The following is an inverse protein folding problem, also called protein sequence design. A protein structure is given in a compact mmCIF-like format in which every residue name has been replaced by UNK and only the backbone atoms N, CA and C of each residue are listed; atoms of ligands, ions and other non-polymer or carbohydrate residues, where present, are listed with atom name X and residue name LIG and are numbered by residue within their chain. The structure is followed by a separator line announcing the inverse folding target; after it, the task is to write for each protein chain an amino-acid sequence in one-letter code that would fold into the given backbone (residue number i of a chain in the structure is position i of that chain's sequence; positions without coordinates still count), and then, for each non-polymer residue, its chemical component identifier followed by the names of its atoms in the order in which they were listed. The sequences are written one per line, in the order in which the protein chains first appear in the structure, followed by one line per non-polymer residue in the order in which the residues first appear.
data_IF_083021581387
#
_entry.id   IF_083021581387
#
_cell.length_a   1.000
_cell.length_b   1.000
_cell.length_c   1.000
_cell.angle_alpha   90.00
_cell.angle_beta   90.00
_cell.angle_gamma   90.00
#
_symmetry.space_group_name_H-M   'P 1'
#
loop_
_entity.id
_entity.type
_entity.pdbx_description
1 polymer ?
#
# COMPACT_ATOMS: atom_id res chain seq x y z
N UNK A 1 7.88 -4.02 -3.46
CA UNK A 1 8.82 -4.18 -2.03
C UNK A 1 10.17 -4.12 -2.29
N UNK A 2 10.13 -4.85 -3.71
CA UNK A 2 11.77 -5.18 -3.62
C UNK A 2 12.84 -3.82 -3.81
N UNK A 3 12.29 -3.26 -4.52
CA UNK A 3 13.52 -2.19 -4.72
C UNK A 3 13.88 -1.74 -3.19
N UNK A 4 12.67 -1.33 -2.37
CA UNK A 4 13.10 -0.52 -0.98
C UNK A 4 13.77 -1.33 -0.23
N UNK A 5 13.26 -2.67 -0.41
CA UNK A 5 14.54 -4.06 0.24
C UNK A 5 15.80 -3.86 -0.65
N UNK A 6 16.12 -3.64 -1.02
CA UNK A 6 17.99 -3.47 -1.74
C UNK A 6 17.71 -2.18 -1.64
N UNK A 7 17.55 -1.44 -1.52
CA UNK A 7 17.88 0.18 -0.96
C UNK A 7 18.48 -0.07 0.21
N UNK A 8 18.15 -0.87 1.35
CA UNK A 8 18.67 -0.90 2.51
C UNK A 8 19.46 -1.21 2.94
N UNK A 9 19.84 -2.03 1.76
CA UNK A 9 21.95 -3.07 1.45
C UNK A 9 22.22 -1.99 0.77
N UNK A 10 22.06 -0.98 -0.43
CA UNK A 10 22.80 -0.24 -0.75
C UNK A 10 22.99 1.37 -0.29
N UNK A 11 22.09 1.75 0.90
CA UNK A 11 22.67 2.80 1.72
C UNK A 11 23.65 2.77 3.20
N UNK A 12 24.60 3.61 2.99
CA UNK A 12 25.59 4.03 3.99
C UNK A 12 24.72 4.48 5.12
N UNK A 13 25.11 4.14 6.24
CA UNK A 13 24.82 4.83 7.78
C UNK A 13 25.50 5.62 8.51
N UNK A 14 25.35 6.45 8.81
CA UNK A 14 26.25 7.12 9.86
C UNK A 14 26.56 6.81 11.24
N UNK A 15 25.63 5.74 11.73
CA UNK A 15 25.57 5.36 12.43
C UNK A 15 25.33 3.84 13.39
N UNK A 16 26.42 2.89 13.35
CA UNK A 16 26.21 1.35 13.94
C UNK A 16 25.33 0.76 14.34
N UNK A 17 24.46 1.96 15.40
CA UNK A 17 23.38 0.93 16.52
C UNK A 17 22.20 1.46 14.82
N UNK A 18 22.08 2.33 13.69
CA UNK A 18 21.10 2.48 12.92
C UNK A 18 21.24 1.24 12.13
N UNK A 19 22.76 1.24 11.59
CA UNK A 19 22.43 -0.11 10.58
C UNK A 19 21.89 -1.33 11.72
N UNK A 20 22.64 -1.44 12.47
CA UNK A 20 22.44 -2.74 13.12
C UNK A 20 20.13 -2.87 13.56
N UNK A 21 20.13 -1.84 14.24
CA UNK A 21 18.56 -1.98 14.26
C UNK A 21 18.02 -2.07 13.06
N UNK A 22 18.34 -1.42 11.48
CA UNK A 22 17.75 -1.35 10.27
C UNK A 22 17.83 -2.55 9.68
N UNK A 23 18.95 -3.73 10.04
CA UNK A 23 20.00 -4.65 9.25
C UNK A 23 18.95 -5.82 10.07
N UNK A 24 18.34 -6.09 11.35
CA UNK A 24 17.25 -6.62 12.26
C UNK A 24 16.42 -6.82 11.64
N UNK A 25 15.50 -5.89 11.35
CA UNK A 25 14.10 -5.72 11.21
C UNK A 25 13.74 -4.98 9.78
N UNK A 26 14.11 -5.14 8.99
CA UNK A 26 14.28 -4.54 7.83
C UNK A 26 12.94 -3.28 7.50
N UNK A 27 12.57 -2.34 8.37
CA UNK A 27 11.01 -1.88 8.39
C UNK A 27 10.78 -1.04 7.03
N UNK A 28 10.00 -1.27 6.69
CA UNK A 28 9.37 -0.62 5.29
C UNK A 28 8.21 0.54 5.10
N UNK A 29 8.10 1.50 5.33
CA UNK A 29 7.18 2.71 4.75
C UNK A 29 6.53 2.58 3.85
N UNK A 30 5.42 2.55 3.60
CA UNK A 30 4.89 2.59 1.77
C UNK A 30 3.74 3.25 2.04
N UNK A 31 3.24 4.39 1.34
CA UNK A 31 2.52 5.59 1.96
C UNK A 31 1.48 5.50 0.78
N UNK A 32 0.29 6.44 0.63
CA UNK A 32 -0.72 6.69 -0.23
C UNK A 32 -0.54 8.25 -0.73
N UNK A 33 -0.14 8.71 -1.37
CA UNK A 33 0.17 10.11 -2.52
C UNK A 33 -1.55 9.80 -3.02
N UNK A 34 -1.98 11.43 -3.21
CA UNK A 34 -3.07 11.89 -4.35
C UNK A 34 -4.04 10.84 -3.65
N UNK A 35 -4.88 11.15 -2.46
CA UNK A 35 -5.67 10.22 -2.22
C UNK A 35 -7.12 11.21 -2.52
N UNK A 36 -6.67 12.34 -2.25
CA UNK A 36 -7.91 13.48 -2.58
C UNK A 36 -8.66 13.37 -3.71
N UNK A 37 -7.53 13.17 -4.59
CA UNK A 37 -7.75 13.02 -6.15
C UNK A 37 -8.74 11.59 -6.54
N UNK A 38 -8.12 10.57 -6.05
CA UNK A 38 -9.01 9.50 -5.80
C UNK A 38 -10.20 9.25 -5.42
N UNK A 39 -10.67 9.87 -4.30
CA UNK A 39 -11.76 10.46 -3.50
C UNK A 39 -12.82 11.29 -4.33
N UNK A 40 -11.81 12.09 -5.17
CA UNK A 40 -12.74 13.01 -6.49
C UNK A 40 -13.32 12.44 -6.95
N UNK A 41 -12.23 11.51 -7.84
CA UNK A 41 -12.78 10.71 -9.17
C UNK A 41 -13.69 9.47 -8.80
N UNK A 42 -13.70 9.37 -7.67
CA UNK A 42 -14.99 8.23 -7.27
C UNK A 42 -16.63 9.19 -6.59
N UNK A 43 -16.57 10.23 -7.13
CA UNK A 43 -17.26 11.13 -6.95
C UNK A 43 -17.37 11.41 -4.95
N UNK A 44 -16.43 11.17 -4.24
CA UNK A 44 -16.60 11.01 -2.84
C UNK A 44 -15.63 12.72 -2.27
N UNK A 45 -16.33 13.10 -1.07
CA UNK A 45 -15.66 14.00 -0.23
C UNK A 45 -14.95 13.82 1.04
N UNK A 46 -14.16 14.35 1.59
CA UNK A 46 -13.60 14.05 3.20
C UNK A 46 -14.76 14.41 3.97
N UNK A 47 -15.72 15.08 4.08
CA UNK A 47 -16.09 15.91 5.24
C UNK A 47 -17.39 15.33 5.09
N UNK A 48 -17.85 14.50 3.83
CA UNK A 48 -18.88 14.09 3.75
C UNK A 48 -19.46 12.62 2.89
N UNK A 49 -18.98 11.86 3.62
CA UNK A 49 -18.50 10.22 3.51
C UNK A 49 -19.80 9.81 4.04
N UNK A 50 -20.20 9.39 2.46
CA UNK A 50 -21.57 7.84 2.68
C UNK A 50 -21.40 6.60 2.87
N UNK A 51 -21.88 6.10 3.50
CA UNK A 51 -21.58 4.88 3.99
C UNK A 51 -21.03 3.78 3.01
N UNK A 52 -21.34 3.93 1.77
CA UNK A 52 -21.14 3.37 0.46
C UNK A 52 -19.55 3.97 -0.29
N UNK A 53 -19.46 4.87 0.10
CA UNK A 53 -17.94 5.90 0.20
C UNK A 53 -16.73 5.20 0.94
N UNK A 54 -17.57 4.99 2.41
CA UNK A 54 -16.41 4.36 3.85
C UNK A 54 -16.38 2.96 2.95
N UNK A 55 -16.93 2.10 2.85
CA UNK A 55 -17.10 0.97 2.25
C UNK A 55 -16.05 0.81 1.18
N UNK A 56 -16.09 1.49 0.35
CA UNK A 56 -14.97 1.86 -1.07
C UNK A 56 -13.60 2.32 -0.04
N UNK A 57 -13.33 3.39 0.43
CA UNK A 57 -12.26 3.51 0.92
C UNK A 57 -11.52 2.10 1.72
N UNK A 58 -12.21 1.33 2.85
CA UNK A 58 -11.69 0.56 3.40
C UNK A 58 -11.58 -0.90 2.22
N UNK A 59 -11.90 -1.24 1.26
CA UNK A 59 -11.80 -2.36 0.70
C UNK A 59 -10.40 -1.36 -0.60
N UNK A 60 -10.16 -0.63 -0.42
CA UNK A 60 -8.77 0.43 -0.96
C UNK A 60 -7.96 0.00 -0.33
N UNK A 61 -7.84 0.51 1.23
CA UNK A 61 -7.02 0.37 2.13
C UNK A 61 -6.47 -0.95 2.61
N UNK A 62 -7.95 -1.98 2.61
CA UNK A 62 -7.44 -3.65 2.74
C UNK A 62 -6.88 -3.84 1.68
N UNK A 63 -6.89 -3.61 0.48
CA UNK A 63 -6.57 -4.53 -0.89
C UNK A 63 -5.05 -3.93 -0.50
N UNK A 64 -4.70 -2.69 -0.10
CA UNK A 64 -3.29 -2.33 -0.11
C UNK A 64 -2.61 -2.98 0.88
N UNK A 65 -2.82 -3.25 1.97
CA UNK A 65 -2.63 -3.40 3.60
C UNK A 65 -1.96 -5.17 2.53
N UNK A 66 -2.77 -6.24 2.18
CA UNK A 66 -2.75 -7.47 1.73
C UNK A 66 -1.82 -7.42 0.19
N UNK A 67 -1.68 -6.62 -0.25
CA UNK A 67 -0.41 -6.51 -1.74
C UNK A 67 0.74 -6.64 -1.08
N UNK A 68 1.42 -5.14 0.01
CA UNK A 68 2.18 -5.08 0.90
C UNK A 68 2.97 -6.45 1.50
N UNK A 69 1.66 -6.82 2.51
CA UNK A 69 1.97 -8.30 2.98
C UNK A 69 2.29 -9.44 2.12
N UNK A 70 1.94 -9.85 1.24
CA UNK A 70 2.15 -10.69 0.43
C UNK A 70 3.38 -10.57 -0.66
N UNK A 71 3.66 -8.91 -1.14
CA UNK A 71 4.86 -9.14 -1.80
C UNK A 71 5.75 -9.70 -0.48
N UNK A 72 5.81 -9.30 0.62
CA UNK A 72 6.43 -9.13 1.50
C UNK A 72 6.89 -11.22 2.16
N UNK A 73 5.55 -11.84 1.98
CA UNK A 73 5.60 -13.28 2.00
C UNK A 73 6.66 -13.27 1.10
N UNK A 74 6.51 -13.28 -0.15
CA UNK A 74 7.01 -13.68 -1.58
C UNK A 74 8.89 -13.35 -1.65
N UNK A 75 8.84 -12.39 -1.10
CA UNK A 75 10.70 -11.52 -0.84
C UNK A 75 11.43 -13.03 0.54
N UNK A 76 10.53 -13.24 1.13
CA UNK A 76 11.09 -14.25 2.46
C UNK A 76 11.26 -15.26 2.11
N UNK A 77 10.51 -15.62 0.96
CA UNK A 77 10.45 -17.32 0.30
C UNK A 77 11.96 -17.26 -0.39
N UNK A 78 11.94 -16.01 -0.91
CA UNK A 78 13.50 -15.89 -2.18
C UNK A 78 14.73 -15.67 -1.09
N UNK A 79 14.74 -14.53 -0.32
CA UNK A 79 16.01 -14.11 0.39
C UNK A 79 15.81 -15.05 1.69
N UNK A 80 14.98 -15.73 2.41
CA UNK A 80 14.99 -16.01 3.82
C UNK A 80 14.35 -15.27 4.69
N UNK A 81 13.88 -15.79 6.06
CA UNK A 81 13.63 -14.54 7.11
C UNK A 81 14.32 -13.87 7.71
N UNK A 82 13.66 -12.87 8.02
CA UNK A 82 14.63 -12.08 9.23
C UNK A 82 15.06 -12.39 10.34
N UNK A 83 16.78 -12.28 10.91
CA UNK A 83 17.28 -12.51 11.65
C UNK A 83 16.48 -12.31 13.08
N UNK A 84 15.92 -11.42 13.48
CA UNK A 84 14.97 -10.83 14.75
C UNK A 84 13.43 -11.17 14.63
N UNK A 85 13.29 -12.74 14.95
CA UNK A 85 12.01 -13.20 14.64
C UNK A 85 10.78 -12.55 15.91
N UNK A 86 11.36 -12.27 17.30
CA UNK A 86 10.69 -11.35 18.40
C UNK A 86 9.54 -10.77 18.07
N UNK A 87 9.66 -10.04 17.22
CA UNK A 87 9.07 -8.80 16.50
C UNK A 87 7.66 -9.20 15.89
N UNK A 88 7.44 -10.70 14.91
CA UNK A 88 6.71 -11.04 14.30
C UNK A 88 5.34 -11.43 15.00
N UNK A 89 5.06 -11.42 15.84
CA UNK A 89 4.08 -11.96 17.00
C UNK A 89 2.44 -10.78 15.88
N UNK A 90 2.67 -10.23 14.94
CA UNK A 90 1.52 -10.11 13.93
C UNK A 90 1.79 -10.58 12.95
N UNK A 91 2.59 -11.41 12.32
CA UNK A 91 2.31 -11.89 11.37
C UNK A 91 2.55 -13.56 11.18
N UNK A 92 1.73 -14.10 11.69
CA UNK A 92 1.40 -15.64 12.00
C UNK A 92 0.29 -16.01 10.54
N UNK A 93 0.74 -16.91 9.46
CA UNK A 93 -0.21 -17.20 8.82
C UNK A 93 -1.63 -17.18 9.05
N UNK A 94 -1.71 -17.57 10.26
CA UNK A 94 -3.66 -17.54 10.76
C UNK A 94 -4.01 -15.96 10.69
N UNK A 95 -3.41 -14.94 10.80
CA UNK A 95 -3.85 -13.61 10.39
C UNK A 95 -4.12 -13.17 9.34
N UNK A 96 -3.01 -13.91 8.22
CA UNK A 96 -3.12 -13.58 6.43
C UNK A 96 -4.77 -14.46 6.17
N UNK A 97 -4.85 -15.75 7.10
CA UNK A 97 -5.95 -16.32 6.25
C UNK A 97 -7.10 -15.55 7.31
N UNK A 98 -7.30 -15.09 8.43
CA UNK A 98 -8.29 -14.21 8.58
C UNK A 98 -8.71 -13.17 7.44
N UNK A 99 -7.86 -12.27 7.07
CA UNK A 99 -8.08 -11.00 6.32
C UNK A 99 -8.26 -11.92 4.62
N UNK A 100 -7.73 -12.95 4.38
CA UNK A 100 -8.01 -13.29 3.65
C UNK A 100 -9.80 -14.30 3.20
N UNK A 101 -10.00 -14.81 4.80
CA UNK A 101 -11.33 -15.36 4.88
C UNK A 101 -12.90 -13.95 4.94
N UNK A 102 -11.96 -12.73 5.19
CA UNK A 102 -13.12 -11.55 4.96
C UNK A 102 -12.86 -10.77 3.26
N UNK A 103 -13.83 -12.25 2.76
CA UNK A 103 -14.49 -11.74 0.87
C UNK A 103 -13.20 -11.23 0.14
N UNK A 104 -11.68 -11.10 0.14
CA UNK A 104 -11.88 -10.64 -0.73
C UNK A 104 -11.63 -11.46 -2.00
N UNK A 105 -12.91 -11.89 -2.75
CA UNK A 105 -12.95 -12.54 -3.93
C UNK A 105 -13.42 -11.64 -4.97
N UNK A 106 -13.89 -10.61 -4.68
CA UNK A 106 -14.44 -9.53 -5.62
C UNK A 106 -12.89 -8.27 -6.58
N UNK A 107 -11.89 -8.23 -5.89
CA UNK A 107 -11.08 -7.42 -6.46
C UNK A 107 -10.27 -7.89 -7.51
N UNK A 108 -10.91 -8.35 -8.85
CA UNK A 108 -10.02 -8.39 -10.06
C UNK A 108 -8.87 -7.00 -9.89
N UNK A 109 -7.78 -7.77 -10.60
CA UNK A 109 -6.34 -6.38 -11.06
C UNK A 109 -7.39 -5.52 -11.77
N UNK A 110 -7.27 -4.59 -11.48
CA UNK A 110 -7.90 -3.70 -12.17
C UNK A 110 -7.01 -2.70 -13.41
N UNK A 111 -7.31 -3.19 -14.42
CA UNK A 111 -6.56 -2.89 -15.53
C UNK A 111 -5.82 -1.43 -14.97
N UNK A 112 -3.97 -1.25 -14.72
CA UNK A 112 -3.54 -0.49 -14.53
C UNK A 112 -4.24 0.80 -15.58
N UNK A 113 -4.69 1.95 -15.29
CA UNK A 113 -5.58 2.49 -16.34
C UNK A 113 -4.58 3.58 -16.80
N UNK A 114 -4.76 3.51 -17.76
CA UNK A 114 -3.48 4.11 -18.68
C UNK A 114 -3.50 5.57 -18.13
N UNK A 115 -2.49 5.74 -17.55
CA UNK A 115 -1.85 7.22 -17.24
C UNK A 115 -2.53 8.41 -18.00
N UNK A 116 -3.63 9.04 -17.67
CA UNK A 116 -4.28 10.54 -18.07
C UNK A 116 -3.67 10.37 -20.53
N UNK A 117 -3.72 9.74 -20.99
CA UNK A 117 -3.85 10.03 -22.25
C UNK A 117 -4.81 10.77 -22.94
N UNK A 118 -6.06 11.53 -22.43
CA UNK A 118 -6.35 12.94 -22.89
C UNK A 118 -6.21 14.00 -21.78
N UNK A 119 -5.29 14.90 -21.73
CA UNK A 119 -5.45 16.03 -21.35
C UNK A 119 -6.40 17.11 -22.23
N UNK A 120 -7.67 16.38 -21.98
CA UNK A 120 -8.48 17.64 -22.51
C UNK A 120 -10.13 17.48 -21.79
N UNK A 121 -10.42 16.70 -21.04
CA UNK A 121 -11.01 16.36 -19.79
C UNK A 121 -10.98 17.17 -18.33
N UNK A 122 -9.65 17.60 -18.16
CA UNK A 122 -9.77 18.92 -16.95
C UNK A 122 -9.91 19.96 -17.38
N UNK A 123 -10.22 20.32 -18.59
CA UNK A 123 -10.39 21.90 -18.84
C UNK A 123 -11.97 21.77 -18.55
N UNK A 124 -12.94 20.81 -18.14
CA UNK A 124 -14.17 21.17 -18.11
C UNK A 124 -14.46 21.88 -16.99
N UNK A 125 -14.16 21.47 -15.46
CA UNK A 125 -14.61 21.73 -14.75
C UNK A 125 -13.70 23.34 -14.52
N UNK A 126 -12.71 23.75 -14.45
CA UNK A 126 -12.25 25.51 -14.59
C UNK A 126 -12.76 25.95 -14.89
N UNK A 127 -14.04 25.70 -16.17
CA UNK A 127 -14.76 27.13 -16.74
C UNK A 127 -16.33 27.43 -16.01
N UNK A 128 -16.75 26.89 -14.78
CA UNK A 128 -18.07 26.89 -14.00
C UNK A 128 -17.89 27.61 -12.99
N UNK A 129 -16.43 28.97 -12.91
CA UNK A 129 -16.58 29.61 -11.77
C UNK A 129 -15.78 30.81 -12.53
N UNK A 130 -16.64 31.60 -14.02
CA UNK A 130 -16.67 32.84 -14.28
C UNK A 130 -18.11 33.41 -14.40
#
# INVERSE_FOLDING_TARGET
MRALDELLDYQDYPVLAAKNSTMARRPLGVGIINLAYWLARNDLSYQYIDANGLNKLHQYAEAWSYYLIKASVDLAKEKGAVAAPTASLHFTPELLVKMQNAEIQHIKPHAILPACQSRLTCRRHQKRRE
#
